data_IF_402210345821
#
_entry.id   IF_402210345821
#
_cell.length_a   1.000
_cell.length_b   1.000
_cell.length_c   1.000
_cell.angle_alpha   90.00
_cell.angle_beta   90.00
_cell.angle_gamma   90.00
#
_symmetry.space_group_name_H-M   'P 1'
#
loop_
_entity.id
_entity.type
_entity.pdbx_description
1 polymer ?
#
# COMPACT_ATOMS: atom_id res chain seq x y z
N UNK A 1 -21.07 15.05 33.01
CA UNK A 1 -21.32 14.11 32.85
C UNK A 1 -22.04 13.84 31.26
N UNK A 2 -21.06 14.10 30.45
CA UNK A 2 -21.70 13.96 28.99
C UNK A 2 -22.78 13.07 28.40
N UNK A 3 -23.78 13.11 27.77
CA UNK A 3 -24.77 12.24 27.47
C UNK A 3 -24.46 11.72 26.55
N UNK A 4 -23.97 9.93 26.92
CA UNK A 4 -23.60 9.03 26.15
C UNK A 4 -24.77 9.00 24.58
N UNK A 5 -24.72 8.73 23.56
CA UNK A 5 -25.53 8.48 22.35
C UNK A 5 -26.19 7.25 22.97
N UNK A 6 -27.78 7.65 23.26
CA UNK A 6 -28.77 6.46 23.24
C UNK A 6 -29.38 6.69 21.83
N UNK A 7 -29.64 5.71 21.08
CA UNK A 7 -30.28 6.00 19.69
C UNK A 7 -31.21 7.04 19.46
N UNK A 8 -31.76 7.69 18.69
CA UNK A 8 -32.70 8.38 18.38
C UNK A 8 -34.12 7.98 19.55
N UNK A 9 -34.85 8.30 19.80
CA UNK A 9 -35.98 7.95 20.45
C UNK A 9 -37.13 7.34 19.41
N UNK A 10 -37.72 6.25 20.00
CA UNK A 10 -38.66 5.28 19.04
C UNK A 10 -39.79 6.34 18.77
N UNK A 11 -40.30 7.34 19.56
CA UNK A 11 -41.80 8.07 19.48
C UNK A 11 -41.74 9.04 18.23
N UNK A 12 -40.32 8.67 17.25
CA UNK A 12 -40.69 9.52 15.74
C UNK A 12 -40.93 8.87 14.97
N UNK A 13 -41.46 7.16 15.07
CA UNK A 13 -41.92 6.60 14.13
C UNK A 13 -43.11 6.90 13.10
N UNK A 14 -43.93 7.94 13.36
CA UNK A 14 -45.29 8.08 12.55
C UNK A 14 -45.03 9.21 11.37
N UNK A 15 -44.12 10.28 11.12
CA UNK A 15 -43.91 11.01 10.33
C UNK A 15 -42.66 11.19 9.59
N UNK A 16 -42.40 11.26 8.26
CA UNK A 16 -41.01 11.52 7.56
C UNK A 16 -40.84 12.61 8.15
N UNK A 17 -39.65 12.47 9.44
CA UNK A 17 -38.77 13.79 9.45
C UNK A 17 -37.72 14.15 8.57
N UNK A 18 -37.97 14.97 7.73
CA UNK A 18 -37.25 15.70 6.60
C UNK A 18 -35.53 16.13 7.26
N UNK A 19 -34.44 15.76 7.33
CA UNK A 19 -33.34 15.79 7.78
C UNK A 19 -32.45 16.54 6.82
N UNK A 20 -31.91 17.74 7.13
CA UNK A 20 -30.28 18.01 6.61
C UNK A 20 -29.36 17.27 7.54
N UNK A 21 -28.24 17.18 6.67
CA UNK A 21 -27.55 16.32 7.42
C UNK A 21 -26.22 17.15 6.89
N UNK A 22 -25.47 17.84 7.88
CA UNK A 22 -24.35 18.58 7.59
C UNK A 22 -22.73 17.79 7.96
N UNK A 23 -22.04 17.70 7.01
CA UNK A 23 -20.49 16.95 7.19
C UNK A 23 -19.31 18.02 7.10
N UNK A 24 -18.16 17.83 7.78
CA UNK A 24 -16.82 18.56 7.71
C UNK A 24 -16.18 17.36 7.66
N UNK A 25 -16.72 16.27 7.47
CA UNK A 25 -15.71 15.16 7.35
C UNK A 25 -14.66 14.87 8.48
N UNK A 26 -13.37 14.87 8.45
CA UNK A 26 -11.89 14.92 9.31
C UNK A 26 -11.86 16.21 9.61
N UNK A 27 -12.17 17.11 8.46
CA UNK A 27 -11.40 18.55 8.93
C UNK A 27 -12.03 19.24 10.00
N UNK A 28 -11.36 20.25 10.23
CA UNK A 28 -11.92 21.55 10.90
C UNK A 28 -12.45 22.65 10.30
N UNK A 29 -14.01 22.65 10.63
CA UNK A 29 -14.60 23.72 9.49
C UNK A 29 -15.67 24.42 10.64
N UNK A 30 -14.99 24.60 11.74
CA UNK A 30 -16.37 25.19 13.01
C UNK A 30 -16.93 26.72 11.83
N UNK A 31 -16.51 27.39 11.24
CA UNK A 31 -17.53 28.36 10.29
C UNK A 31 -18.47 28.04 10.13
N UNK A 32 -18.96 26.41 9.12
CA UNK A 32 -20.39 26.27 9.04
C UNK A 32 -20.82 25.04 9.82
N UNK A 33 -20.34 24.93 11.05
CA UNK A 33 -21.07 24.01 12.24
C UNK A 33 -21.46 25.54 12.47
N UNK A 34 -21.22 26.44 13.11
CA UNK A 34 -21.21 27.68 13.94
C UNK A 34 -23.08 28.40 12.99
N UNK A 35 -22.50 28.08 11.69
CA UNK A 35 -23.79 29.03 11.14
C UNK A 35 -24.94 28.37 10.90
N UNK A 36 -24.85 26.50 10.68
CA UNK A 36 -26.44 25.38 10.85
C UNK A 36 -26.60 25.83 11.98
N UNK A 37 -25.68 25.67 13.00
CA UNK A 37 -26.48 25.50 14.32
C UNK A 37 -27.34 27.20 14.89
N UNK A 38 -26.75 28.13 14.23
CA UNK A 38 -27.37 29.31 14.33
C UNK A 38 -28.79 29.15 13.29
N UNK A 39 -29.24 28.72 12.05
CA UNK A 39 -29.83 27.89 11.26
C UNK A 39 -31.12 27.47 12.37
N UNK A 40 -30.58 26.24 12.64
CA UNK A 40 -31.23 24.84 12.62
C UNK A 40 -32.99 25.37 13.74
N UNK A 41 -32.74 26.18 14.73
CA UNK A 41 -33.74 26.46 15.15
C UNK A 41 -35.13 27.74 14.02
N UNK A 42 -34.41 27.66 12.80
CA UNK A 42 -35.63 28.40 12.15
C UNK A 42 -36.02 27.65 10.72
N UNK A 43 -35.43 26.59 10.86
CA UNK A 43 -35.61 25.65 9.73
C UNK A 43 -36.96 24.17 10.48
N UNK A 44 -37.18 23.92 9.18
CA UNK A 44 -38.45 22.80 9.32
C UNK A 44 -37.59 21.81 9.74
N UNK A 45 -36.69 21.68 9.41
CA UNK A 45 -35.98 19.99 9.03
C UNK A 45 -34.89 20.07 10.47
N UNK A 46 -35.14 18.61 10.30
CA UNK A 46 -34.35 18.35 11.59
C UNK A 46 -32.74 18.86 11.31
N UNK A 47 -31.80 19.86 12.04
CA UNK A 47 -30.84 19.26 11.71
C UNK A 47 -29.51 18.18 12.45
N UNK A 48 -28.88 17.56 11.92
CA UNK A 48 -27.65 16.51 12.16
C UNK A 48 -26.78 17.23 11.54
N UNK A 49 -25.33 17.41 12.61
CA UNK A 49 -24.30 17.47 12.06
C UNK A 49 -22.62 16.66 12.49
N UNK A 50 -22.44 16.59 11.90
CA UNK A 50 -20.90 16.28 12.03
C UNK A 50 -20.03 16.69 12.14
N UNK A 51 -19.50 16.86 13.55
CA UNK A 51 -18.39 18.27 13.86
C UNK A 51 -16.74 17.55 13.65
N UNK A 52 -15.92 17.68 12.67
CA UNK A 52 -15.10 16.56 12.51
C UNK A 52 -13.87 16.90 13.60
N UNK A 53 -12.99 17.76 13.44
CA UNK A 53 -11.50 18.22 14.36
C UNK A 53 -12.02 19.27 15.30
N UNK A 54 -13.01 20.09 14.88
CA UNK A 54 -13.36 21.74 14.92
C UNK A 54 -13.46 21.33 16.76
N UNK A 55 -13.28 22.51 17.84
CA UNK A 55 -13.83 22.91 18.83
C UNK A 55 -14.71 23.31 19.34
N UNK A 56 -15.93 23.64 18.28
CA UNK A 56 -17.31 24.07 18.37
C UNK A 56 -18.32 23.20 18.82
N UNK A 57 -19.10 23.56 20.03
CA UNK A 57 -20.00 22.60 19.97
C UNK A 57 -21.50 22.95 19.80
N UNK A 58 -22.20 22.34 18.96
CA UNK A 58 -24.00 22.75 18.67
C UNK A 58 -24.60 23.08 20.28
N UNK A 59 -25.48 23.93 19.58
CA UNK A 59 -26.49 24.03 21.30
C UNK A 59 -27.60 23.53 20.87
N UNK A 60 -28.48 23.71 19.34
CA UNK A 60 -29.59 23.81 18.87
C UNK A 60 -30.29 22.51 17.76
N UNK A 61 -28.96 21.73 17.55
CA UNK A 61 -28.94 20.95 16.58
C UNK A 61 -28.24 19.49 17.02
N UNK A 62 -28.78 18.28 16.37
CA UNK A 62 -28.16 16.89 17.12
C UNK A 62 -27.05 17.16 16.48
N UNK A 63 -25.86 16.68 17.27
CA UNK A 63 -24.69 16.53 16.51
C UNK A 63 -23.46 15.04 17.33
N UNK A 64 -23.10 14.88 16.19
CA UNK A 64 -21.40 13.68 16.52
C UNK A 64 -20.14 13.91 16.21
N UNK A 65 -19.27 13.46 16.51
CA UNK A 65 -17.85 13.45 16.02
C UNK A 65 -17.50 12.47 14.97
N UNK A 66 -17.44 11.40 15.76
CA UNK A 66 -17.04 10.10 14.78
C UNK A 66 -17.98 9.04 14.82
N UNK A 67 -18.47 8.32 13.35
CA UNK A 67 -19.35 7.30 13.10
C UNK A 67 -18.98 6.18 12.64
N UNK A 68 -18.43 4.70 12.80
CA UNK A 68 -18.20 3.89 12.24
C UNK A 68 -18.88 3.97 10.62
N UNK A 69 -19.93 4.72 10.16
CA UNK A 69 -20.35 4.77 8.81
C UNK A 69 -21.46 5.75 8.85
N UNK A 70 -20.89 6.66 7.95
CA UNK A 70 -21.95 7.70 7.36
C UNK A 70 -23.34 7.71 6.50
N UNK A 71 -23.13 6.23 6.18
CA UNK A 71 -24.76 5.50 5.16
C UNK A 71 -26.08 5.86 6.03
N UNK A 72 -26.39 5.69 7.31
CA UNK A 72 -27.82 6.06 7.92
C UNK A 72 -28.25 7.32 7.83
N UNK A 73 -27.01 8.39 8.30
CA UNK A 73 -27.33 9.75 8.10
C UNK A 73 -27.44 10.32 6.19
N UNK A 74 -26.55 9.71 5.64
CA UNK A 74 -27.16 10.12 3.99
C UNK A 74 -28.37 9.44 3.73
N UNK A 75 -28.56 8.25 3.95
CA UNK A 75 -30.19 7.92 3.66
C UNK A 75 -31.23 7.99 3.78
N UNK A 76 -31.02 8.83 5.11
CA UNK A 76 -31.91 10.46 6.07
C UNK A 76 -32.06 11.67 5.09
N UNK A 77 -30.95 11.62 4.82
CA UNK A 77 -30.52 13.03 4.62
C UNK A 77 -31.90 13.67 3.12
N UNK A 78 -32.77 14.55 3.55
CA UNK A 78 -32.99 15.21 2.06
C UNK A 78 -31.89 15.71 1.17
N UNK A 79 -31.26 16.56 2.30
CA UNK A 79 -30.00 17.51 1.89
C UNK A 79 -29.10 17.20 2.85
N UNK A 80 -28.04 17.11 1.77
CA UNK A 80 -26.30 16.95 2.87
C UNK A 80 -25.98 18.74 2.23
N UNK A 81 -25.13 19.19 3.15
CA UNK A 81 -24.67 20.50 3.27
C UNK A 81 -23.33 19.80 3.80
N UNK A 82 -22.02 19.99 2.83
CA UNK A 82 -20.88 19.84 2.90
C UNK A 82 -19.64 20.63 2.69
N UNK A 83 -18.77 20.52 3.50
CA UNK A 83 -17.37 21.42 3.02
C UNK A 83 -17.08 20.31 1.47
N UNK A 84 -16.85 21.25 0.49
CA UNK A 84 -16.53 20.72 -0.80
C UNK A 84 -15.30 19.99 -0.97
N UNK A 85 -14.80 19.03 -0.28
CA UNK A 85 -13.75 17.93 -0.44
C UNK A 85 -14.76 17.16 -1.28
N UNK A 86 -13.78 16.71 -2.19
CA UNK A 86 -14.03 15.65 -3.53
C UNK A 86 -14.22 14.45 -3.16
N UNK A 87 -14.08 13.79 -2.03
CA UNK A 87 -14.89 12.50 -1.31
C UNK A 87 -16.01 12.91 -1.04
N UNK A 88 -16.10 13.43 -0.09
CA UNK A 88 -17.67 13.75 0.28
C UNK A 88 -18.82 13.97 -1.08
N UNK A 89 -18.32 15.38 -1.52
CA UNK A 89 -18.88 15.38 -2.50
C UNK A 89 -19.68 14.27 -3.82
N UNK A 90 -18.36 13.51 -4.43
CA UNK A 90 -18.59 12.61 -5.17
C UNK A 90 -19.54 11.12 -4.45
N UNK A 91 -19.32 11.13 -3.03
CA UNK A 91 -20.27 9.90 -2.39
C UNK A 91 -21.85 10.42 -2.53
N UNK A 92 -22.02 11.76 -1.74
CA UNK A 92 -22.89 12.40 -1.83
C UNK A 92 -24.08 12.44 -3.44
N UNK A 93 -23.40 13.04 -4.43
CA UNK A 93 -23.68 12.87 -5.70
C UNK A 93 -24.19 11.49 -6.29
N UNK A 94 -23.14 10.47 -6.01
CA UNK A 94 -23.13 9.20 -6.51
C UNK A 94 -24.75 8.41 -5.77
N UNK A 95 -25.50 8.92 -4.80
CA UNK A 95 -26.16 8.26 -3.84
C UNK A 95 -27.43 9.16 -4.90
N UNK A 96 -27.38 9.75 -5.47
CA UNK A 96 -28.99 10.82 -5.92
C UNK A 96 -29.36 11.96 -5.10
N UNK A 97 -28.56 11.99 -4.07
CA UNK A 97 -28.51 13.36 -2.97
C UNK A 97 -28.17 14.89 -3.06
N UNK A 98 -29.02 15.44 -2.87
CA UNK A 98 -29.26 16.88 -3.25
C UNK A 98 -28.02 17.54 -2.26
N UNK A 99 -27.07 18.26 -2.61
CA UNK A 99 -25.35 18.36 -1.83
C UNK A 99 -26.04 19.86 -2.07
N UNK A 100 -25.47 20.83 -1.31
CA UNK A 100 -25.11 22.12 -1.33
C UNK A 100 -23.03 21.81 -0.68
N UNK A 101 -22.78 21.84 -1.43
CA UNK A 101 -21.32 22.13 -1.42
C UNK A 101 -20.93 23.46 -1.10
N UNK A 102 -20.67 23.98 -0.03
CA UNK A 102 -20.04 24.98 1.15
C UNK A 102 -18.31 25.47 0.36
N UNK A 103 -17.51 26.25 0.24
CA UNK A 103 -16.37 26.55 -0.39
C UNK A 103 -15.79 27.36 1.12
N UNK A 104 -15.10 26.05 1.75
CA UNK A 104 -14.19 26.01 2.58
C UNK A 104 -12.66 26.84 2.28
N UNK A 105 -12.89 28.18 3.11
CA UNK A 105 -11.98 29.33 3.16
C UNK A 105 -10.53 28.94 3.21
N UNK A 106 -10.63 27.97 4.63
CA UNK A 106 -9.71 27.59 5.57
C UNK A 106 -9.05 26.52 5.22
N UNK A 107 -9.03 25.90 3.96
CA UNK A 107 -8.71 24.22 3.83
C UNK A 107 -8.44 24.29 2.58
N UNK A 108 -8.52 24.70 1.78
CA UNK A 108 -8.69 24.32 0.12
C UNK A 108 -7.71 24.54 -1.15
N UNK A 109 -6.96 22.99 -1.00
CA UNK A 109 -5.92 23.90 -2.86
C UNK A 109 -7.02 23.84 -3.74
N UNK A 110 -6.44 25.07 -4.90
CA UNK A 110 -7.43 25.14 -5.96
C UNK A 110 -7.84 23.76 -6.86
N UNK A 111 -7.50 23.20 -6.76
CA UNK A 111 -8.32 22.02 -7.26
C UNK A 111 -9.52 21.37 -6.96
N UNK A 112 -9.87 21.68 -5.80
CA UNK A 112 -11.23 21.61 -5.83
C UNK A 112 -12.22 22.33 -5.87
N UNK A 113 -11.79 23.57 -6.07
CA UNK A 113 -12.48 25.00 -6.68
C UNK A 113 -12.93 24.76 -7.86
N UNK A 114 -11.79 24.04 -8.57
CA UNK A 114 -12.35 23.90 -10.41
C UNK A 114 -12.87 22.60 -10.62
N UNK A 115 -13.20 21.79 -9.72
CA UNK A 115 -14.13 20.80 -10.03
C UNK A 115 -15.61 20.94 -9.33
N UNK A 116 -15.25 21.75 -8.18
CA UNK A 116 -16.55 22.26 -7.49
C UNK A 116 -17.90 23.57 -8.67
N UNK A 117 -16.85 24.14 -9.36
CA UNK A 117 -17.29 24.57 -10.71
C UNK A 117 -17.74 23.96 -11.48
N UNK A 118 -16.93 23.06 -12.22
CA UNK A 118 -17.76 22.31 -13.09
C UNK A 118 -18.58 21.44 -13.02
N UNK A 119 -18.85 20.49 -11.69
CA UNK A 119 -20.04 19.88 -11.10
C UNK A 119 -21.57 21.30 -11.26
N UNK A 120 -21.02 22.41 -10.67
CA UNK A 120 -22.20 23.31 -10.27
C UNK A 120 -22.99 23.91 -11.72
N UNK A 121 -21.46 24.29 -12.47
CA UNK A 121 -21.71 24.30 -14.14
C UNK A 121 -22.61 23.39 -15.00
N UNK A 122 -22.52 22.35 -14.33
CA UNK A 122 -23.39 20.96 -14.96
C UNK A 122 -24.60 21.06 -14.04
N UNK A 123 -25.03 21.69 -13.68
CA UNK A 123 -26.12 21.92 -12.27
C UNK A 123 -26.19 20.39 -11.15
N UNK A 124 -24.99 19.89 -10.92
CA UNK A 124 -25.47 18.27 -9.92
C UNK A 124 -25.23 18.72 -8.76
N UNK A 125 -24.81 19.99 -8.42
CA UNK A 125 -25.04 20.68 -6.88
C UNK A 125 -25.67 22.10 -7.36
N UNK A 126 -25.32 22.46 -5.95
CA UNK A 126 -25.47 24.10 -5.16
C UNK A 126 -24.07 24.54 -5.00
N UNK A 127 -23.74 25.06 -5.29
CA UNK A 127 -22.08 25.84 -4.72
C UNK A 127 -22.76 27.09 -3.94
N UNK A 128 -22.25 26.90 -2.83
CA UNK A 128 -22.30 28.28 -1.94
C UNK A 128 -20.80 28.34 -1.43
N UNK A 129 -20.50 30.19 -2.49
CA UNK A 129 -19.79 30.57 -1.59
C UNK A 129 -19.16 31.45 -0.34
N UNK A 130 -20.05 31.80 -0.45
CA UNK A 130 -20.24 32.60 0.80
C UNK A 130 -21.57 32.05 1.92
N UNK A 131 -20.72 31.91 3.09
CA UNK A 131 -21.75 31.26 4.61
C UNK A 131 -23.13 31.72 4.70
N UNK A 132 -22.94 33.28 4.31
CA UNK A 132 -23.59 34.41 4.39
C UNK A 132 -25.10 33.80 3.54
N UNK A 133 -24.37 33.40 2.85
CA UNK A 133 -25.99 33.26 1.08
C UNK A 133 -26.77 31.63 1.53
N UNK A 134 -26.00 30.61 2.74
CA UNK A 134 -26.58 30.07 3.20
C UNK A 134 -28.13 29.66 3.39
N UNK A 135 -29.01 30.60 4.00
CA UNK A 135 -29.73 30.76 4.32
C UNK A 135 -30.85 30.99 2.76
N UNK A 136 -30.68 31.92 2.13
CA UNK A 136 -31.59 32.11 0.94
C UNK A 136 -31.43 30.61 0.15
N UNK A 137 -30.23 30.01 0.12
CA UNK A 137 -29.80 29.17 -0.27
C UNK A 137 -31.00 27.90 -0.41
N UNK A 138 -30.97 27.65 1.17
CA UNK A 138 -31.72 26.55 1.70
C UNK A 138 -33.32 26.96 1.48
N UNK A 139 -34.03 28.18 1.66
CA UNK A 139 -34.50 28.55 1.32
C UNK A 139 -35.53 28.16 -0.18
N UNK A 140 -34.37 28.08 -1.15
CA UNK A 140 -34.85 28.51 -2.48
C UNK A 140 -34.63 26.89 -2.78
N UNK A 141 -34.10 26.50 -2.55
CA UNK A 141 -33.59 24.61 -2.86
C UNK A 141 -34.46 24.41 -3.22
N UNK A 142 -35.93 24.37 -2.74
CA UNK A 142 -36.72 23.02 -3.27
C UNK A 142 -37.42 23.73 -4.90
N UNK A 143 -37.04 24.79 -5.60
CA UNK A 143 -37.27 25.66 -6.35
C UNK A 143 -36.31 25.84 -7.83
N UNK A 144 -34.71 25.19 -7.04
CA UNK A 144 -33.79 24.84 -7.97
C UNK A 144 -33.74 23.01 -8.50
N UNK A 145 -33.79 23.37 -10.27
CA UNK A 145 -33.53 21.97 -10.59
C UNK A 145 -32.22 21.54 -10.42
N UNK A 146 -31.73 20.61 -10.04
CA UNK A 146 -30.54 19.90 -9.57
C UNK A 146 -30.27 18.66 -10.94
N UNK A 147 -29.56 18.43 -11.71
CA UNK A 147 -29.23 17.30 -12.87
C UNK A 147 -28.94 16.44 -11.97
N UNK A 148 -29.40 14.76 -11.77
CA UNK A 148 -28.97 13.69 -11.47
C UNK A 148 -27.69 13.59 -11.95
N UNK A 149 -26.58 13.36 -11.54
CA UNK A 149 -25.33 12.99 -11.22
C UNK A 149 -25.05 11.90 -11.64
N UNK A 150 -25.11 11.58 -13.39
CA UNK A 150 -24.43 10.21 -13.90
C UNK A 150 -22.93 10.35 -14.34
N UNK A 151 -22.29 9.34 -13.63
CA UNK A 151 -21.28 9.05 -13.94
C UNK A 151 -20.59 9.05 -15.27
N UNK A 152 -19.78 9.79 -16.00
CA UNK A 152 -19.76 10.21 -17.40
C UNK A 152 -18.66 8.60 -17.85
N UNK A 153 -18.88 8.01 -18.70
CA UNK A 153 -18.19 7.25 -19.41
C UNK A 153 -16.90 7.28 -19.50
N UNK A 154 -16.29 6.89 -18.85
CA UNK A 154 -15.03 6.93 -18.33
C UNK A 154 -14.12 6.15 -20.02
N UNK A 155 -14.10 6.87 -20.45
CA UNK A 155 -13.06 5.98 -22.23
C UNK A 155 -11.83 5.62 -21.76
N UNK A 156 -11.05 6.12 -20.60
CA UNK A 156 -9.71 5.59 -20.28
C UNK A 156 -9.78 4.50 -19.46
N UNK A 157 -10.69 4.33 -18.42
CA UNK A 157 -10.96 3.08 -18.31
C UNK A 157 -11.86 1.70 -18.84
N UNK A 158 -12.19 2.27 -20.09
CA UNK A 158 -12.62 1.44 -20.96
C UNK A 158 -11.46 1.21 -22.18
N UNK A 159 -10.73 1.99 -22.10
CA UNK A 159 -9.47 2.04 -23.15
C UNK A 159 -8.58 1.18 -22.75
N UNK A 160 -8.48 1.27 -21.49
CA UNK A 160 -7.42 0.52 -20.53
C UNK A 160 -7.88 -0.75 -20.63
N UNK A 161 -9.45 -0.96 -20.22
CA UNK A 161 -9.79 -2.33 -20.30
C UNK A 161 -10.06 -3.26 -21.87
N UNK A 162 -10.30 -2.02 -22.92
CA UNK A 162 -10.01 -2.74 -24.22
C UNK A 162 -8.86 -2.77 -24.69
N UNK A 163 -7.96 -2.37 -24.31
CA UNK A 163 -6.31 -2.53 -24.24
C UNK A 163 -5.59 -4.04 -23.63
N UNK A 164 -6.31 -4.03 -22.33
CA UNK A 164 -6.54 -5.04 -21.07
C UNK A 164 -7.30 -6.50 -21.89
N UNK A 165 -8.22 -5.81 -22.71
CA UNK A 165 -9.50 -7.24 -23.78
C UNK A 165 -7.97 -7.65 -24.79
N UNK A 166 -7.67 -6.78 -24.76
CA UNK A 166 -6.75 -7.48 -26.22
C UNK A 166 -5.06 -7.71 -26.24
N UNK A 167 -4.92 -7.75 -24.45
CA UNK A 167 -3.56 -8.21 -24.01
C UNK A 167 -4.44 -9.57 -24.20
N UNK A 168 -3.15 -10.75 -24.61
CA UNK A 168 -3.65 -12.30 -24.71
C UNK A 168 -4.08 -12.40 -23.10
N UNK A 169 -5.39 -13.55 -22.96
CA UNK A 169 -5.60 -14.10 -21.66
C UNK A 169 -4.61 -14.58 -20.82
N UNK A 170 -4.83 -14.81 -19.88
CA UNK A 170 -4.31 -15.20 -18.93
C UNK A 170 -3.03 -16.54 -18.67
N UNK A 171 -2.51 -16.65 -20.24
CA UNK A 171 -1.09 -17.45 -20.69
C UNK A 171 -0.51 -17.18 -20.11
N UNK A 172 0.33 -15.68 -20.06
CA UNK A 172 1.46 -14.96 -19.17
C UNK A 172 1.20 -15.87 -18.18
N UNK A 173 0.90 -16.18 -16.55
CA UNK A 173 1.22 -16.65 -15.65
C UNK A 173 1.77 -18.26 -15.76
N UNK A 174 0.52 -19.04 -17.36
CA UNK A 174 0.69 -20.31 -17.13
C UNK A 174 1.71 -20.47 -17.85
N UNK A 175 2.30 -19.72 -19.04
CA UNK A 175 4.07 -19.58 -19.48
C UNK A 175 4.60 -19.62 -18.70
N UNK A 176 4.67 -18.34 -18.05
CA UNK A 176 6.03 -18.49 -16.37
C UNK A 176 5.45 -19.57 -15.94
N UNK A 177 5.08 -20.54 -15.35
CA UNK A 177 4.78 -21.14 -14.35
C UNK A 177 5.70 -22.13 -15.50
N UNK A 178 5.07 -22.82 -16.91
CA UNK A 178 6.10 -23.85 -17.47
C UNK A 178 7.50 -23.22 -17.65
N UNK A 179 7.71 -22.66 -17.96
CA UNK A 179 9.14 -21.30 -18.52
C UNK A 179 9.71 -21.88 -16.51
N UNK A 180 9.33 -21.43 -15.61
CA UNK A 180 10.03 -21.64 -14.56
C UNK A 180 10.29 -23.64 -14.09
N UNK A 181 9.22 -24.39 -14.20
CA UNK A 181 9.06 -25.46 -13.80
C UNK A 181 9.65 -25.99 -15.39
N UNK A 182 9.77 -25.65 -16.59
CA UNK A 182 10.72 -26.52 -17.30
C UNK A 182 12.30 -26.00 -16.87
N UNK A 183 12.68 -24.72 -16.91
CA UNK A 183 14.19 -24.59 -16.42
C UNK A 183 14.36 -25.44 -15.42
N UNK A 184 13.92 -25.17 -14.22
CA UNK A 184 13.91 -26.10 -12.84
C UNK A 184 13.78 -27.49 -13.03
N UNK A 185 13.32 -28.32 -13.82
CA UNK A 185 13.36 -29.42 -14.72
C UNK A 185 14.64 -29.82 -15.12
N UNK A 186 14.84 -29.39 -16.25
CA UNK A 186 16.00 -29.12 -17.28
C UNK A 186 17.23 -29.21 -16.22
N UNK A 187 17.34 -27.89 -15.57
CA UNK A 187 18.65 -28.12 -14.58
C UNK A 187 18.87 -28.92 -13.83
N UNK A 188 17.85 -29.41 -13.06
CA UNK A 188 17.44 -30.17 -11.82
C UNK A 188 18.01 -32.01 -12.63
N UNK A 189 17.73 -32.12 -13.61
CA UNK A 189 17.91 -33.56 -14.07
C UNK A 189 18.75 -33.64 -15.02
N UNK A 190 19.13 -32.89 -15.82
CA UNK A 190 20.68 -32.73 -16.38
C UNK A 190 21.66 -32.62 -15.54
N UNK A 191 21.82 -32.68 -13.89
CA UNK A 191 22.66 -32.75 -12.70
C UNK A 191 23.57 -31.02 -13.15
N UNK A 192 23.43 -30.10 -13.85
CA UNK A 192 23.87 -28.91 -13.87
C UNK A 192 23.58 -28.11 -12.41
N UNK A 193 22.41 -27.76 -12.02
CA UNK A 193 22.30 -27.71 -10.84
C UNK A 193 22.98 -28.18 -9.36
N UNK A 194 23.07 -29.53 -9.25
CA UNK A 194 24.17 -30.50 -8.43
C UNK A 194 26.35 -29.70 -9.02
N UNK A 195 26.22 -29.89 -10.64
CA UNK A 195 28.05 -29.43 -11.00
C UNK A 195 27.70 -27.79 -10.78
N UNK A 196 26.96 -26.87 -10.53
CA UNK A 196 26.97 -25.52 -10.31
C UNK A 196 26.82 -25.42 -8.50
N UNK A 197 26.34 -26.11 -7.99
CA UNK A 197 26.81 -26.57 -6.34
C UNK A 197 28.33 -27.01 -6.13
N UNK A 198 28.58 -27.83 -6.47
CA UNK A 198 30.25 -28.44 -6.03
C UNK A 198 31.33 -27.59 -6.57
N UNK A 199 30.98 -26.61 -7.81
CA UNK A 199 32.13 -25.94 -8.10
C UNK A 199 32.36 -24.10 -7.38
N UNK A 200 31.53 -23.93 -6.57
CA UNK A 200 32.24 -22.76 -5.64
C UNK A 200 31.74 -22.44 -4.65
N UNK A 201 31.72 -23.48 -3.03
CA UNK A 201 31.41 -23.00 -1.88
C UNK A 201 30.40 -22.76 -1.08
N UNK A 202 29.99 -22.88 0.19
CA UNK A 202 28.54 -22.63 0.62
C UNK A 202 27.95 -21.28 -0.31
N UNK A 203 26.45 -21.73 -0.82
CA UNK A 203 26.08 -20.68 -1.34
C UNK A 203 24.67 -20.29 -0.35
N UNK A 204 23.90 -18.69 -0.37
CA UNK A 204 23.24 -18.36 0.61
C UNK A 204 21.73 -18.22 -0.02
N UNK A 205 20.69 -18.45 -0.05
CA UNK A 205 19.54 -17.84 -1.00
C UNK A 205 19.20 -17.02 -0.26
N UNK A 206 18.87 -16.00 -0.73
CA UNK A 206 17.66 -15.27 -0.13
C UNK A 206 16.42 -15.30 -0.63
N UNK A 207 15.64 -15.59 -0.34
CA UNK A 207 13.91 -15.47 -0.07
C UNK A 207 13.46 -14.37 -0.20
N UNK A 208 12.57 -14.14 -1.52
CA UNK A 208 11.61 -12.79 -1.51
C UNK A 208 9.96 -12.86 -1.78
N UNK A 209 9.28 -12.69 -0.42
CA UNK A 209 8.25 -12.38 -0.60
C UNK A 209 7.63 -11.23 -0.61
N UNK A 210 6.29 -10.86 -0.97
CA UNK A 210 5.45 -9.82 -0.88
C UNK A 210 3.66 -9.90 0.21
N UNK A 211 3.17 -10.59 -0.39
CA UNK A 211 1.83 -10.75 -0.04
C UNK A 211 1.55 -12.37 0.71
N UNK A 212 1.25 -12.45 1.45
CA UNK A 212 0.69 -13.61 1.91
C UNK A 212 -0.89 -13.57 2.23
N UNK A 213 -1.90 -14.11 1.21
CA UNK A 213 -3.12 -13.43 1.25
C UNK A 213 -3.95 -14.73 0.49
N UNK A 214 -5.39 -14.70 1.11
CA UNK A 214 -6.08 -16.17 0.62
C UNK A 214 -6.63 -15.83 -0.75
N UNK A 215 -6.67 -14.80 -1.12
CA UNK A 215 -7.17 -14.40 -2.75
C UNK A 215 -5.95 -13.60 -2.99
N UNK A 216 -4.91 -14.00 -3.78
CA UNK A 216 -3.83 -14.10 -4.47
C UNK A 216 -4.25 -12.71 -5.70
N UNK A 217 -4.55 -12.18 -5.34
CA UNK A 217 -4.49 -10.47 -6.38
C UNK A 217 -3.58 -10.19 -7.53
N UNK A 218 -2.33 -10.88 -7.58
CA UNK A 218 -1.36 -11.01 -8.70
C UNK A 218 -0.25 -11.97 -8.03
N UNK A 219 0.55 -11.64 -9.31
CA UNK A 219 1.65 -12.51 -8.96
C UNK A 219 2.74 -13.58 -7.94
N UNK A 220 2.89 -11.80 -7.29
CA UNK A 220 3.88 -11.75 -5.82
C UNK A 220 2.96 -12.27 -4.79
N UNK A 221 1.79 -12.72 -4.89
CA UNK A 221 1.23 -12.91 -3.01
C UNK A 221 1.16 -14.36 -3.61
N UNK A 222 1.40 -15.17 -2.19
CA UNK A 222 1.07 -16.53 -2.19
C UNK A 222 0.31 -16.61 -1.11
N UNK A 223 -0.56 -18.05 -1.13
CA UNK A 223 -2.18 -18.35 -0.12
C UNK A 223 -1.30 -18.42 1.34
N UNK A 224 -1.92 -18.78 2.24
CA UNK A 224 -0.99 -18.66 3.59
C UNK A 224 -0.96 -20.14 3.58
N UNK A 225 -1.92 -21.28 3.20
CA UNK A 225 -1.43 -22.66 3.17
C UNK A 225 -0.15 -23.03 2.33
N UNK A 226 0.18 -22.66 1.11
CA UNK A 226 1.18 -22.79 0.24
C UNK A 226 2.69 -22.33 1.22
N UNK A 227 2.26 -21.23 1.89
CA UNK A 227 3.20 -20.28 2.94
C UNK A 227 4.09 -21.33 3.95
N UNK A 228 2.92 -21.66 4.53
CA UNK A 228 3.00 -22.42 5.74
C UNK A 228 3.80 -23.84 5.48
N UNK A 229 3.30 -24.41 4.59
CA UNK A 229 4.02 -25.56 3.67
C UNK A 229 5.65 -25.66 3.37
N UNK A 230 5.97 -24.37 2.92
CA UNK A 230 7.40 -23.69 2.57
C UNK A 230 7.97 -23.63 3.72
N UNK A 231 7.23 -22.65 4.72
CA UNK A 231 8.12 -22.72 6.35
C UNK A 231 8.09 -23.80 6.92
N UNK A 232 7.32 -24.68 6.73
CA UNK A 232 7.43 -26.09 7.56
C UNK A 232 8.66 -27.07 6.65
N UNK A 233 8.92 -26.57 5.82
CA UNK A 233 9.95 -27.44 4.94
C UNK A 233 11.05 -26.70 5.09
N UNK A 234 11.29 -25.57 5.21
CA UNK A 234 12.11 -24.70 5.81
C UNK A 234 12.99 -25.23 7.05
N UNK A 235 12.01 -24.93 7.69
CA UNK A 235 12.20 -25.26 9.20
C UNK A 235 12.61 -26.97 9.47
N UNK A 236 12.50 -27.80 8.36
CA UNK A 236 12.60 -29.39 8.63
C UNK A 236 14.15 -29.53 7.79
N UNK A 237 14.40 -28.59 6.87
CA UNK A 237 15.87 -28.95 6.24
C UNK A 237 16.75 -27.79 6.38
N UNK A 238 16.65 -26.65 6.14
CA UNK A 238 17.57 -25.70 6.38
C UNK A 238 17.78 -24.91 7.32
N UNK A 239 19.02 -24.22 7.62
CA UNK A 239 19.37 -23.41 8.42
C UNK A 239 18.71 -21.83 8.60
N UNK A 240 17.13 -21.49 8.97
CA UNK A 240 17.03 -19.95 8.32
C UNK A 240 17.74 -18.91 9.13
N UNK A 241 18.76 -18.07 8.39
CA UNK A 241 18.95 -17.23 9.47
C UNK A 241 18.64 -15.71 8.89
N UNK A 242 19.00 -14.61 10.04
CA UNK A 242 18.55 -13.67 9.60
C UNK A 242 19.76 -12.97 8.55
N UNK A 243 19.40 -11.90 7.77
CA UNK A 243 19.98 -11.07 6.53
C UNK A 243 21.27 -10.72 7.28
N UNK A 244 21.71 -10.11 8.64
CA UNK A 244 22.34 -9.52 9.27
C UNK A 244 23.48 -10.58 9.60
N UNK A 245 22.73 -11.98 10.15
CA UNK A 245 24.23 -13.06 10.45
C UNK A 245 24.43 -13.76 8.56
N UNK A 246 24.09 -13.54 8.01
CA UNK A 246 24.32 -14.04 6.69
C UNK A 246 25.22 -12.93 6.15
N UNK A 247 25.44 -11.72 6.85
CA UNK A 247 26.14 -10.57 5.99
C UNK A 247 27.53 -10.71 6.98
N UNK A 248 27.45 -11.08 8.15
CA UNK A 248 28.11 -11.10 9.22
C UNK A 248 29.16 -11.92 8.72
N UNK A 249 28.67 -13.41 8.44
CA UNK A 249 29.33 -14.76 7.70
C UNK A 249 30.31 -14.53 6.73
N UNK A 250 29.80 -13.58 5.74
CA UNK A 250 30.33 -13.15 4.74
C UNK A 250 31.54 -11.89 4.63
N UNK A 251 31.30 -11.86 5.89
CA UNK A 251 32.51 -10.56 6.08
C UNK A 251 33.28 -11.13 7.05
N UNK A 252 33.40 -12.14 7.45
CA UNK A 252 34.42 -13.52 8.34
C UNK A 252 34.01 -12.98 9.52
N UNK A 253 32.64 -12.50 9.85
CA UNK A 253 32.47 -12.44 11.57
C UNK A 253 31.13 -13.38 11.61
N UNK A 254 31.89 -14.97 12.51
CA UNK A 254 30.68 -15.55 12.97
C UNK A 254 30.74 -17.24 11.95
N UNK A 255 30.30 -18.05 11.99
CA UNK A 255 30.29 -19.57 11.01
C UNK A 255 29.06 -19.27 10.02
N UNK A 256 28.84 -19.96 8.68
CA UNK A 256 27.93 -19.89 8.54
C UNK A 256 27.26 -21.51 8.54
N UNK A 257 25.96 -21.88 8.98
CA UNK A 257 25.65 -23.20 9.00
C UNK A 257 25.50 -23.78 7.49
N UNK A 258 25.53 -24.96 7.31
CA UNK A 258 25.10 -25.36 5.97
C UNK A 258 23.56 -25.43 5.92
N UNK A 259 23.84 -25.39 4.33
CA UNK A 259 22.38 -25.17 3.72
C UNK A 259 21.49 -23.88 4.81
N UNK A 260 22.10 -22.64 4.64
CA UNK A 260 21.40 -21.42 5.16
C UNK A 260 20.65 -21.14 4.13
N UNK A 261 19.76 -20.24 4.75
CA UNK A 261 18.92 -19.80 4.15
C UNK A 261 18.26 -18.55 4.73
N UNK A 262 18.18 -17.21 4.09
CA UNK A 262 17.45 -15.73 4.65
C UNK A 262 16.06 -15.67 3.87
N UNK A 263 14.84 -15.26 4.70
CA UNK A 263 13.65 -14.75 4.47
C UNK A 263 13.44 -13.61 4.37
N UNK A 264 13.14 -13.15 3.42
CA UNK A 264 12.68 -11.28 3.24
C UNK A 264 10.97 -11.08 2.67
N UNK A 265 10.52 -9.94 3.17
CA UNK A 265 9.56 -9.56 2.76
C UNK A 265 9.70 -7.89 2.51
N UNK A 266 9.04 -7.69 1.72
CA UNK A 266 9.25 -6.45 0.66
C UNK A 266 7.67 -5.52 1.12
N UNK A 267 7.53 -4.38 0.87
CA UNK A 267 6.62 -3.69 0.89
C UNK A 267 5.50 -2.69 2.41
N UNK A 268 5.77 -3.97 3.05
CA UNK A 268 5.05 -3.73 4.25
C UNK A 268 3.32 -3.46 4.08
N UNK A 269 2.98 -5.22 3.45
CA UNK A 269 1.66 -5.21 3.57
C UNK A 269 1.23 -5.62 4.83
N UNK A 270 0.03 -5.23 5.41
CA UNK A 270 -0.62 -5.70 6.69
C UNK A 270 -1.09 -7.41 6.81
N UNK A 271 -0.85 -8.37 5.61
CA UNK A 271 -0.74 -9.51 5.88
C UNK A 271 0.22 -10.48 6.26
N UNK A 272 1.48 -9.42 6.01
CA UNK A 272 2.75 -10.14 6.53
C UNK A 272 2.76 -9.51 7.97
N UNK A 273 2.19 -9.27 9.00
CA UNK A 273 1.87 -9.25 10.19
C UNK A 273 0.61 -9.91 10.84
N UNK A 274 -0.82 -10.09 9.77
CA UNK A 274 -2.17 -10.78 10.19
C UNK A 274 -1.48 -12.42 10.34
N UNK A 275 -0.73 -12.65 9.07
CA UNK A 275 -0.67 -13.86 8.41
C UNK A 275 0.63 -14.82 8.56
N UNK A 276 1.70 -13.97 7.79
CA UNK A 276 2.55 -14.29 7.62
C UNK A 276 3.80 -14.41 8.96
N UNK A 277 3.41 -13.65 9.59
CA UNK A 277 4.44 -13.58 11.45
C UNK A 277 3.96 -14.77 12.06
N UNK A 278 2.47 -14.84 12.41
CA UNK A 278 2.15 -15.89 12.73
C UNK A 278 2.59 -17.43 12.46
N UNK A 279 2.66 -17.47 11.16
CA UNK A 279 3.17 -18.80 10.78
C UNK A 279 5.03 -18.78 10.60
N UNK A 280 5.39 -17.84 10.64
CA UNK A 280 7.16 -18.07 11.23
C UNK A 280 7.10 -18.34 12.48
N UNK A 281 6.21 -17.74 13.29
CA UNK A 281 6.42 -17.43 14.96
C UNK A 281 6.40 -19.02 15.36
N UNK A 282 5.61 -20.12 14.93
CA UNK A 282 5.31 -21.23 15.09
C UNK A 282 6.15 -22.08 14.32
N UNK A 283 6.87 -21.99 13.99
CA UNK A 283 8.21 -22.11 13.39
C UNK A 283 9.59 -21.92 13.88
N UNK A 284 9.93 -20.62 14.62
CA UNK A 284 10.87 -20.07 15.03
C UNK A 284 11.83 -19.49 14.13
N UNK A 285 11.17 -19.04 12.90
CA UNK A 285 12.08 -18.74 11.88
C UNK A 285 11.80 -17.10 11.77
N UNK A 286 13.68 -16.62 11.92
CA UNK A 286 13.60 -15.50 12.09
C UNK A 286 12.87 -15.10 10.50
N UNK A 287 12.86 -13.56 10.04
CA UNK A 287 12.88 -12.98 8.66
C UNK A 287 13.06 -11.43 8.57
N UNK A 288 13.71 -10.77 7.32
CA UNK A 288 13.60 -9.38 7.38
C UNK A 288 12.68 -8.55 6.89
N UNK A 289 11.56 -7.64 7.19
CA UNK A 289 10.96 -6.49 6.32
C UNK A 289 11.38 -6.11 5.78
N UNK A 290 11.28 -5.17 4.94
CA UNK A 290 11.95 -4.19 4.03
C UNK A 290 10.66 -3.35 4.19
N UNK A 291 10.62 -2.08 4.64
CA UNK A 291 9.71 -1.03 4.98
C UNK A 291 9.33 0.25 4.14
N UNK A 292 8.18 0.85 3.70
CA UNK A 292 8.78 2.09 2.68
C UNK A 292 7.60 2.95 3.81
N UNK A 293 8.31 3.68 4.56
CA UNK A 293 7.66 4.39 5.39
C UNK A 293 6.52 5.63 5.53
N UNK A 294 6.42 6.27 4.03
CA UNK A 294 5.35 6.83 3.50
C UNK A 294 4.24 6.04 3.25
N UNK A 295 4.45 4.77 3.33
CA UNK A 295 2.88 4.17 2.62
C UNK A 295 2.60 3.77 4.33
N UNK A 296 3.13 3.36 4.64
CA UNK A 296 2.71 2.99 6.42
C UNK A 296 2.01 4.55 7.25
N UNK A 297 2.31 5.23 6.42
CA UNK A 297 1.84 6.32 7.39
C UNK A 297 0.86 7.30 6.36
N UNK A 298 0.38 6.77 5.64
CA UNK A 298 -0.84 7.25 3.93
C UNK A 298 -0.40 8.42 3.43
N UNK A 299 0.88 7.95 3.02
CA UNK A 299 1.71 9.28 2.35
C UNK A 299 2.04 8.74 0.99
N UNK A 300 2.35 9.17 -0.37
CA UNK A 300 2.60 8.92 -1.53
C UNK A 300 1.56 8.53 -2.08
N UNK A 301 1.82 7.35 -3.26
CA UNK A 301 0.98 7.00 -4.21
C UNK A 301 1.05 5.44 -3.56
N UNK A 302 0.58 4.95 -2.69
CA UNK A 302 0.37 3.50 -2.22
C UNK A 302 -0.54 2.69 -3.39
N UNK A 303 -0.42 1.66 -3.75
CA UNK A 303 -1.43 1.17 -4.36
C UNK A 303 -2.65 0.65 -3.70
N UNK A 304 -3.82 0.88 -4.28
CA UNK A 304 -5.21 1.38 -3.89
C UNK A 304 -6.00 0.00 -3.30
N UNK A 305 -6.64 0.15 -2.40
CA UNK A 305 -7.23 -1.12 -1.66
C UNK A 305 -6.35 -2.45 -0.93
N UNK A 306 -5.51 -1.52 -0.36
CA UNK A 306 -4.39 -2.06 0.47
C UNK A 306 -4.33 -1.88 1.57
N UNK A 307 -3.79 -2.32 2.58
CA UNK A 307 -3.56 -2.04 3.72
C UNK A 307 -2.11 -2.42 4.54
N UNK A 308 -1.29 -1.72 4.85
CA UNK A 308 -0.35 -1.56 5.53
C UNK A 308 0.36 -1.79 7.27
N UNK A 309 0.92 -2.69 7.38
CA UNK A 309 1.41 -2.50 9.10
C UNK A 309 1.29 -1.46 9.60
N UNK A 310 1.01 -1.28 10.32
CA UNK A 310 1.04 -0.21 11.49
C UNK A 310 2.62 -0.31 11.73
N UNK A 311 2.95 1.08 12.27
CA UNK A 311 3.87 1.05 13.53
C UNK A 311 4.17 0.30 14.69
N UNK A 312 3.05 0.15 15.29
CA UNK A 312 2.86 -0.59 16.64
C UNK A 312 3.48 -2.33 16.42
N UNK A 313 2.78 -2.86 14.85
CA UNK A 313 2.73 -3.31 14.37
C UNK A 313 4.27 -3.76 14.14
N UNK A 314 4.74 -2.89 13.57
CA UNK A 314 6.33 -3.33 13.48
C UNK A 314 7.13 -3.43 14.59
N UNK A 315 6.87 -2.35 15.41
CA UNK A 315 7.79 -2.71 16.66
C UNK A 315 7.51 -4.10 17.35
N UNK A 316 6.44 -4.39 17.43
CA UNK A 316 6.23 -6.05 17.76
C UNK A 316 6.95 -6.73 17.38
N UNK A 317 7.01 -6.61 15.80
CA UNK A 317 7.78 -7.87 15.05
C UNK A 317 9.53 -7.53 15.13
N UNK A 318 9.82 -6.39 14.92
CA UNK A 318 10.90 -6.01 15.30
C UNK A 318 11.66 -6.41 16.37
N UNK A 319 10.73 -6.54 17.67
CA UNK A 319 11.05 -6.88 19.10
C UNK A 319 11.22 -8.49 18.69
N UNK A 320 10.26 -9.04 18.56
CA UNK A 320 10.04 -10.48 18.14
C UNK A 320 10.75 -11.53 16.97
N UNK A 321 12.29 -10.91 16.68
CA UNK A 321 13.14 -11.38 15.48
C UNK A 321 12.67 -11.47 14.05
N UNK A 322 11.98 -10.38 14.15
CA UNK A 322 11.95 -9.92 12.94
C UNK A 322 13.17 -8.66 12.72
N UNK A 323 13.77 -8.91 11.75
CA UNK A 323 14.91 -7.31 11.48
C UNK A 323 13.71 -6.70 10.59
N UNK A 324 13.89 -5.36 10.55
CA UNK A 324 13.57 -3.83 9.74
C UNK A 324 14.44 -3.91 8.75
N UNK A 325 14.38 -3.87 7.31
CA UNK A 325 15.55 -2.74 6.67
C UNK A 325 14.69 -1.75 6.28
N UNK A 326 15.33 -1.30 4.80
CA UNK A 326 14.65 0.07 4.51
C UNK A 326 14.24 -0.59 2.76
N UNK A 327 13.38 0.50 2.35
CA UNK A 327 12.58 0.37 1.06
C UNK A 327 12.60 1.22 0.38
N UNK A 328 13.31 2.28 0.83
CA UNK A 328 13.14 4.13 0.03
C UNK A 328 11.91 4.47 0.94
N UNK A 329 12.01 5.29 0.65
CA UNK A 329 11.05 6.34 1.72
C UNK A 329 9.64 6.43 1.11
N UNK A 330 9.56 6.25 -0.12
CA UNK A 330 8.42 6.23 -1.12
C UNK A 330 8.27 5.44 -2.35
N UNK A 331 8.97 4.08 -2.17
CA UNK A 331 9.11 2.66 -3.13
C UNK A 331 9.32 3.60 -4.42
N UNK A 332 10.55 4.68 -5.00
CA UNK A 332 10.41 5.02 -5.94
C UNK A 332 11.91 4.03 -6.51
N UNK A 333 12.01 3.82 -7.57
CA UNK A 333 12.83 3.59 -8.86
C UNK A 333 14.41 4.74 -8.48
N UNK A 334 15.85 4.33 -7.47
CA UNK A 334 16.61 5.54 -7.57
C UNK A 334 17.40 6.03 -8.95
N UNK A 335 17.72 4.86 -9.51
CA UNK A 335 18.35 5.13 -10.88
C UNK A 335 17.27 6.07 -11.62
N UNK A 336 16.44 6.53 -11.30
CA UNK A 336 15.06 7.27 -12.58
C UNK A 336 15.44 8.31 -11.76
N UNK A 337 16.21 9.26 -10.54
CA UNK A 337 15.66 9.72 -9.76
C UNK A 337 16.79 11.05 -10.27
N UNK A 338 16.80 12.20 -9.64
CA UNK A 338 18.10 13.23 -9.53
C UNK A 338 18.70 12.71 -8.66
N UNK A 339 19.96 12.58 -8.89
CA UNK A 339 21.05 12.00 -7.38
C UNK A 339 20.40 12.76 -5.91
N UNK A 340 20.16 13.98 -5.77
CA UNK A 340 20.12 14.32 -4.47
C UNK A 340 18.63 14.04 -4.21
N UNK A 341 17.50 13.90 -4.94
CA UNK A 341 16.07 13.14 -4.89
C UNK A 341 16.47 11.53 -4.06
N UNK A 342 17.38 11.01 -5.18
CA UNK A 342 17.92 9.52 -4.40
C UNK A 342 18.48 9.35 -3.40
N UNK A 343 19.37 10.47 -2.91
CA UNK A 343 20.12 10.52 -1.67
C UNK A 343 18.99 10.89 -0.50
N UNK A 344 18.08 11.88 -0.64
CA UNK A 344 16.91 12.06 0.19
C UNK A 344 16.14 10.67 0.36
N UNK A 345 15.44 9.65 -0.51
CA UNK A 345 15.23 8.74 -0.32
C UNK A 345 16.05 8.28 0.56
N UNK A 346 17.09 7.92 -0.07
CA UNK A 346 17.76 6.70 0.65
C UNK A 346 17.88 6.75 2.50
N UNK A 347 18.30 8.10 2.26
CA UNK A 347 18.64 9.08 4.00
C UNK A 347 17.64 8.96 5.18
N UNK A 348 16.26 9.72 4.35
CA UNK A 348 15.16 9.87 5.40
C UNK A 348 14.24 8.62 5.28
N UNK A 349 14.75 7.44 4.72
CA UNK A 349 13.97 6.35 5.12
C UNK A 349 14.61 5.52 6.00
N UNK A 350 16.03 5.50 6.28
CA UNK A 350 16.85 5.12 7.45
C UNK A 350 16.31 6.22 8.55
N UNK A 351 16.34 7.52 8.73
CA UNK A 351 15.98 8.35 9.90
C UNK A 351 14.91 7.42 10.27
N UNK A 352 13.56 7.72 9.41
CA UNK A 352 12.51 7.49 9.87
C UNK A 352 12.26 5.80 10.22
N UNK A 353 12.83 5.22 10.02
CA UNK A 353 13.03 3.98 10.45
C UNK A 353 14.00 3.84 11.98
N UNK A 354 14.68 4.47 11.85
CA UNK A 354 15.57 4.40 12.78
C UNK A 354 14.92 5.19 14.21
N UNK A 355 14.16 6.46 13.77
CA UNK A 355 13.17 7.02 14.76
C UNK A 355 12.17 5.82 15.59
N UNK A 356 11.66 5.58 14.63
CA UNK A 356 10.25 4.35 15.65
C UNK A 356 10.95 3.18 16.08
N UNK A 357 12.22 2.41 15.33
CA UNK A 357 13.23 1.79 16.12
C UNK A 357 13.85 1.66 17.47
N UNK A 358 14.66 3.13 17.34
CA UNK A 358 15.45 3.00 18.96
C UNK A 358 16.40 2.16 18.29
N UNK A 359 17.10 2.01 17.15
CA UNK A 359 18.04 0.71 16.49
C UNK A 359 18.52 0.99 15.33
N UNK A 360 19.72 1.02 14.77
CA UNK A 360 20.29 0.87 14.00
C UNK A 360 19.42 0.22 12.61
N UNK A 361 19.31 0.85 11.54
CA UNK A 361 18.47 -0.08 10.37
C UNK A 361 20.05 -0.25 8.73
N UNK A 362 20.29 -1.43 8.93
CA UNK A 362 21.32 -1.69 8.33
C UNK A 362 21.36 -2.39 7.10
N UNK A 363 20.33 -2.87 6.58
CA UNK A 363 19.84 -3.71 5.52
C UNK A 363 18.85 -2.70 4.39
N UNK A 364 19.27 -2.67 3.61
CA UNK A 364 18.47 -1.85 2.07
C UNK A 364 17.63 -3.26 1.02
N UNK A 365 16.31 -2.86 0.40
CA UNK A 365 16.07 -3.51 -0.43
C UNK A 365 15.38 -2.38 -2.18
N UNK A 366 16.06 -2.22 -3.04
CA UNK A 366 15.98 -1.57 -4.05
C UNK A 366 14.39 -2.17 -4.88
N UNK A 367 13.70 -0.60 -4.35
CA UNK A 367 12.19 -0.95 -5.19
C UNK A 367 12.53 -1.43 -6.34
N UNK A 368 11.85 -2.62 -7.16
CA UNK A 368 11.60 -2.96 -8.58
C UNK A 368 12.97 -4.07 -8.72
N UNK A 369 13.97 -3.74 -7.89
CA UNK A 369 15.06 -4.16 -7.89
C UNK A 369 15.86 -4.84 -9.63
N UNK A 370 15.46 -4.57 -10.43
CA UNK A 370 15.87 -4.84 -11.57
C UNK A 370 17.06 -4.23 -11.88
N UNK A 371 18.03 -5.00 -13.17
CA UNK A 371 19.19 -4.00 -13.87
C UNK A 371 18.72 -2.65 -14.08
N UNK A 372 17.64 -2.49 -14.29
CA UNK A 372 17.19 -0.62 -14.95
C UNK A 372 16.78 -0.30 -13.55
N UNK A 373 16.77 -0.51 -12.20
CA UNK A 373 16.36 0.17 -11.19
C UNK A 373 17.84 0.32 -10.09
N UNK A 374 18.96 -0.34 -10.55
CA UNK A 374 19.71 0.50 -9.81
C UNK A 374 21.16 0.11 -11.09
N UNK A 375 22.70 0.58 -10.11
CA UNK A 375 23.59 0.76 -10.73
C UNK A 375 24.71 1.17 -9.65
N UNK A 376 25.85 0.64 -10.13
CA UNK A 376 27.05 1.18 -9.52
C UNK A 376 27.02 2.60 -8.74
N UNK A 377 26.61 3.53 -9.14
CA UNK A 377 26.42 4.59 -8.29
C UNK A 377 25.58 5.11 -7.58
N UNK A 378 24.38 4.23 -7.83
CA UNK A 378 23.51 3.75 -6.89
C UNK A 378 23.98 2.99 -5.83
N UNK A 379 24.72 1.73 -6.01
CA UNK A 379 25.05 0.59 -4.84
C UNK A 379 26.10 1.80 -3.65
N UNK A 380 26.56 2.48 -4.52
CA UNK A 380 27.87 3.01 -3.87
C UNK A 380 27.14 4.53 -2.98
N UNK A 381 25.97 4.71 -3.34
CA UNK A 381 24.91 5.96 -2.57
C UNK A 381 24.45 5.30 -1.20
N UNK A 382 24.07 4.15 -1.65
CA UNK A 382 23.50 3.19 -0.28
C UNK A 382 24.69 2.55 0.93
N UNK A 383 25.26 2.38 0.25
CA UNK A 383 26.56 2.18 1.06
C UNK A 383 27.26 3.47 1.83
N UNK A 384 26.71 4.24 1.50
CA UNK A 384 27.94 5.84 1.94
C UNK A 384 26.25 6.04 2.96
N UNK A 385 25.40 5.69 2.77
CA UNK A 385 24.46 6.22 3.28
C UNK A 385 24.59 5.04 4.85
N UNK A 386 25.29 4.35 5.00
CA UNK A 386 25.53 3.66 6.39
C UNK A 386 25.17 2.29 6.57
N UNK A 387 24.24 1.97 5.36
CA UNK A 387 23.65 0.48 5.34
C UNK A 387 24.84 -0.38 5.33
N UNK A 388 24.68 -1.56 6.10
CA UNK A 388 25.93 -2.87 5.47
C UNK A 388 25.67 -3.55 4.47
N UNK A 389 24.42 -3.57 3.78
CA UNK A 389 24.16 -4.41 2.58
C UNK A 389 23.06 -3.85 1.72
N UNK A 390 22.59 -4.47 0.80
CA UNK A 390 21.56 -4.06 0.13
C UNK A 390 21.39 -5.17 -1.22
N UNK A 391 20.01 -5.71 -1.28
CA UNK A 391 19.12 -6.53 -2.11
C UNK A 391 18.40 -6.38 -2.91
N UNK A 392 18.51 -6.92 -4.21
CA UNK A 392 18.00 -6.51 -5.44
C UNK A 392 16.64 -7.98 -6.17
N UNK A 393 16.28 -7.56 -6.91
CA UNK A 393 14.77 -8.64 -7.75
C UNK A 393 15.79 -9.65 -8.48
N UNK A 394 17.24 -9.69 -8.62
CA UNK A 394 18.10 -10.42 -9.65
C UNK A 394 18.02 -11.88 -8.82
N UNK A 395 18.03 -13.03 -9.87
CA UNK A 395 17.83 -13.94 -9.78
C UNK A 395 19.70 -14.73 -9.08
N UNK A 396 19.15 -15.90 -8.16
CA UNK A 396 19.78 -16.75 -7.75
C UNK A 396 20.69 -16.71 -6.27
N UNK A 397 21.41 -17.69 -6.05
CA UNK A 397 22.25 -17.30 -4.44
C UNK A 397 23.53 -16.22 -4.45
N UNK A 398 23.58 -16.41 -3.27
CA UNK A 398 24.75 -15.90 -2.68
C UNK A 398 25.72 -16.26 -2.12
N UNK A 399 27.63 -15.97 -1.92
CA UNK A 399 28.13 -15.98 -1.58
C UNK A 399 29.60 -15.27 -0.68
N UNK A 400 29.91 -15.77 0.28
CA UNK A 400 31.34 -14.66 0.95
C UNK A 400 32.00 -14.60 -0.50
N UNK A 401 32.73 -13.01 -0.36
CA UNK A 401 33.40 -12.11 -1.28
C UNK A 401 32.78 -11.23 -2.58
N UNK A 402 31.14 -11.93 -2.54
CA UNK A 402 30.70 -10.52 -3.65
C UNK A 402 30.44 -9.63 -2.68
N UNK A 403 29.80 -8.69 -4.11
CA UNK A 403 29.33 -6.95 -3.47
C UNK A 403 27.95 -7.26 -2.50
N UNK A 404 28.35 -6.81 -1.62
CA UNK A 404 26.69 -6.80 -0.43
C UNK A 404 25.71 -6.05 -1.12
N UNK A 405 26.05 -5.05 -1.67
CA UNK A 405 25.14 -3.79 -2.20
C UNK A 405 24.24 -4.31 -3.69
N UNK A 406 24.25 -5.72 -3.95
CA UNK A 406 24.24 -6.26 -4.53
C UNK A 406 23.58 -8.11 -4.93
N UNK A 407 22.97 -7.99 -3.73
CA UNK A 407 22.43 -9.43 -3.28
C UNK A 407 21.42 -9.64 -4.16
N UNK A 408 21.16 -11.02 -4.10
CA UNK A 408 20.68 -11.64 -5.42
C UNK A 408 19.46 -11.96 -4.54
N UNK A 409 18.54 -12.03 -5.21
CA UNK A 409 17.14 -13.10 -4.12
C UNK A 409 16.50 -13.88 -5.16
N UNK A 410 16.00 -15.27 -4.83
CA UNK A 410 14.43 -15.90 -5.22
C UNK A 410 13.17 -15.34 -5.02
N UNK A 411 12.57 -14.93 -5.97
CA UNK A 411 10.98 -14.33 -5.95
C UNK A 411 10.36 -15.92 -5.68
N UNK A 412 9.84 -16.07 -5.41
CA UNK A 412 8.30 -16.91 -4.60
C UNK A 412 7.04 -16.68 -4.92
N UNK A 413 6.61 -17.06 -6.04
CA UNK A 413 5.18 -16.61 -6.81
C UNK A 413 4.08 -17.43 -6.52
N UNK A 414 2.72 -17.05 -6.57
CA UNK A 414 1.52 -17.69 -6.47
C UNK A 414 1.50 -18.74 -7.06
N UNK A 415 2.55 -19.10 -8.39
CA UNK A 415 2.74 -20.22 -9.34
C UNK A 415 3.49 -21.53 -8.88
N UNK A 416 4.32 -20.65 -8.21
CA UNK A 416 5.46 -22.07 -7.47
C UNK A 416 4.84 -22.93 -6.48
N UNK A 417 4.31 -24.17 -7.04
CA UNK A 417 4.26 -24.84 -5.77
C UNK A 417 5.41 -25.69 -5.45
N UNK A 418 4.92 -26.97 -4.74
CA UNK A 418 6.27 -26.99 -3.79
C UNK A 418 7.46 -27.72 -3.89
N UNK A 419 6.86 -28.53 -5.53
CA UNK A 419 7.89 -28.99 -6.38
C UNK A 419 8.58 -27.84 -6.78
N UNK A 420 8.35 -26.77 -7.65
CA UNK A 420 8.91 -25.51 -7.48
C UNK A 420 10.19 -25.39 -6.95
N UNK A 421 9.12 -24.61 -5.58
CA UNK A 421 9.75 -24.34 -4.59
C UNK A 421 11.18 -25.13 -3.95
N UNK A 422 10.75 -26.55 -3.92
CA UNK A 422 12.15 -26.98 -3.61
C UNK A 422 13.27 -27.16 -4.54
N UNK A 423 12.86 -26.88 -5.78
CA UNK A 423 13.76 -26.99 -6.97
C UNK A 423 14.48 -25.73 -6.37
N UNK A 424 13.97 -24.87 -6.47
CA UNK A 424 14.66 -23.30 -6.27
C UNK A 424 15.57 -23.54 -4.97
N UNK A 425 15.13 -24.14 -4.07
CA UNK A 425 16.01 -24.30 -3.11
C UNK A 425 17.71 -25.02 -2.88
N UNK A 426 17.34 -25.71 -4.06
CA UNK A 426 19.21 -26.24 -4.68
C UNK A 426 19.67 -25.93 -5.89
N UNK A 427 19.28 -23.99 -6.04
CA UNK A 427 19.27 -23.70 -7.31
C UNK A 427 19.03 -23.78 -8.60
N UNK A 428 18.18 -24.84 -8.94
CA UNK A 428 17.51 -25.22 -10.30
C UNK A 428 17.18 -24.22 -10.93
N UNK A 429 16.51 -23.40 -10.28
CA UNK A 429 15.90 -21.76 -10.66
C UNK A 429 17.02 -20.22 -10.55
N UNK A 430 18.38 -20.59 -10.56
CA UNK A 430 19.58 -19.77 -10.74
C UNK A 430 19.41 -18.80 -11.67
N UNK A 431 19.54 -19.92 -12.78
CA UNK A 431 19.88 -19.30 -14.46
C UNK A 431 18.71 -18.67 -14.75
N UNK A 432 17.39 -18.44 -14.46
CA UNK A 432 16.43 -17.50 -14.36
C UNK A 432 16.73 -15.90 -14.77
N UNK A 433 18.08 -15.48 -13.88
CA UNK A 433 18.87 -14.30 -14.28
C UNK A 433 19.47 -14.47 -15.59
N UNK A 434 19.91 -15.12 -16.68
CA UNK A 434 19.81 -14.55 -17.78
C UNK A 434 18.79 -14.63 -18.50
N UNK A 435 17.57 -15.16 -18.21
CA UNK A 435 16.36 -14.47 -18.98
C UNK A 435 16.07 -12.77 -18.17
N UNK A 436 16.38 -13.01 -17.04
CA UNK A 436 15.72 -11.25 -16.41
C UNK A 436 17.21 -10.50 -17.51
N UNK A 437 18.15 -10.89 -17.84
CA UNK A 437 18.79 -9.87 -18.13
C UNK A 437 18.38 -10.03 -19.96
N UNK A 438 18.26 -11.14 -20.60
CA UNK A 438 17.70 -10.83 -22.06
C UNK A 438 16.63 -10.19 -22.03
N UNK A 439 15.77 -9.80 -21.21
CA UNK A 439 14.24 -9.20 -21.01
C UNK A 439 14.89 -7.68 -20.81
N UNK A 440 15.66 -7.57 -20.37
CA UNK A 440 16.25 -6.25 -20.09
C UNK A 440 16.97 -5.62 -21.19
N UNK A 441 18.13 -6.30 -21.52
CA UNK A 441 18.49 -6.10 -22.91
C UNK A 441 17.84 -5.68 -24.06
N UNK A 442 16.30 -6.24 -24.18
CA UNK A 442 15.44 -5.45 -25.16
C UNK A 442 14.50 -4.98 -24.70
N UNK A 443 14.35 -4.16 -23.58
CA UNK A 443 13.68 -3.15 -23.19
C UNK A 443 14.66 -2.09 -23.74
N UNK A 444 15.67 -1.89 -23.17
CA UNK A 444 16.78 -0.70 -23.38
C UNK A 444 16.99 -0.74 -25.19
N UNK A 445 16.61 -1.92 -25.77
CA UNK A 445 16.70 -2.04 -27.50
C UNK A 445 15.80 -1.14 -28.03
N UNK A 446 14.85 -1.34 -27.40
CA UNK A 446 13.44 -1.02 -27.55
C UNK A 446 13.25 0.38 -27.21
N UNK A 447 13.51 1.06 -26.59
CA UNK A 447 13.41 2.33 -26.13
C UNK A 447 14.67 3.63 -26.71
N UNK A 448 15.89 2.85 -27.12
CA UNK A 448 16.26 3.82 -27.79
C UNK A 448 16.00 3.79 -29.82
N UNK A 449 14.98 2.90 -30.03
CA UNK A 449 13.99 3.22 -31.07
C UNK A 449 13.24 4.32 -31.18
#
# INVERSE_FOLDING_TARGET
MGNFVEALPQSHICREVVVIFVTVGTSDFDPLVVKMDELAPTLSELVVIQIGTGEYIPKNCTYFRFAPSLEPYYERASVVVAHGGLGTTMEVLRKGKTLISVENTTCIDGHQTDILEALSAQGYLVWCRDLDALPEILERLPTIHLEPYISPPCEIVERIRAEIRHLPPPWGHVVRKWMRGGLAAATYYTGLAWLWDQVGGQRVRILMYHSVAETPAYLHSVSPAAFEAQMRFLAARYHVISLEQMVAAFTGVGGLPERSVVITFDDGWRDTYTTAYPIMRAYNLPATLFLVPDWIEGRGNPPPGREYVTWEQVREMSRNGISIGAHTLSHRSLKRLPLEEARREVAASKARLEEELGRAVTSFAYPYGAFRDFDAGIARLVAESGYACAVTTLSGSNRPGQNLYTLRRTEVESIDGMWTFGKMMVGALDGWIAFQRARWVSQVLRGAA
#
